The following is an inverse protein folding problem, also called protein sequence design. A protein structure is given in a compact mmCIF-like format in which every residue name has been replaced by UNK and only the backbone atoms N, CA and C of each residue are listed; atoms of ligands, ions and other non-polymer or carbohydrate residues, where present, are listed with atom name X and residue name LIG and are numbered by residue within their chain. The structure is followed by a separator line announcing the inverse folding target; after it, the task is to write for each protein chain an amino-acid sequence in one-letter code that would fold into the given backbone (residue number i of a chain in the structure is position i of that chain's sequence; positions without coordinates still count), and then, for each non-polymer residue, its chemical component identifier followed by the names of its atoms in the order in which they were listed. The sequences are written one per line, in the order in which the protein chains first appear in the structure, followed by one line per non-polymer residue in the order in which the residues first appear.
data_IF_303014495639
#
_entry.id   IF_303014495639
#
_cell.length_a   1.000
_cell.length_b   1.000
_cell.length_c   1.000
_cell.angle_alpha   90.00
_cell.angle_beta   90.00
_cell.angle_gamma   90.00
#
_symmetry.space_group_name_H-M   'P 1'
#
loop_
_entity.id
_entity.type
_entity.pdbx_description
1 polymer ?
#
# COMPACT_ATOMS: atom_id res chain seq x y z
N UNK A 1 -48.85 -4.00 26.53
CA UNK A 1 -48.52 -2.80 26.33
C UNK A 1 -46.95 -2.28 25.96
N UNK A 2 -46.59 -2.09 24.64
CA UNK A 2 -44.87 -3.03 23.97
C UNK A 2 -44.40 -1.69 24.69
N UNK A 3 -43.14 -2.25 24.99
CA UNK A 3 -41.57 -2.22 25.18
C UNK A 3 -41.11 -1.92 23.74
N UNK A 4 -40.76 -0.01 23.98
CA UNK A 4 -40.89 0.22 22.12
C UNK A 4 -38.71 -0.07 22.68
N UNK A 5 -38.14 -1.39 22.17
CA UNK A 5 -36.41 -1.23 21.95
C UNK A 5 -36.90 -0.77 21.19
N UNK A 6 -35.65 0.81 20.59
CA UNK A 6 -35.19 1.66 19.93
C UNK A 6 -33.61 1.30 19.75
N UNK A 7 -33.03 -0.02 19.01
CA UNK A 7 -31.75 0.00 18.61
C UNK A 7 -31.69 1.07 17.54
N UNK A 8 -30.84 2.27 18.38
CA UNK A 8 -30.18 3.04 17.49
C UNK A 8 -28.77 2.27 16.97
N UNK A 9 -28.91 2.17 15.67
CA UNK A 9 -28.34 1.42 14.29
C UNK A 9 -26.92 1.94 14.36
N UNK A 10 -25.70 1.47 14.45
CA UNK A 10 -24.56 1.27 14.11
C UNK A 10 -24.21 2.36 12.66
N UNK A 11 -23.95 3.39 12.54
CA UNK A 11 -23.66 4.06 11.59
C UNK A 11 -22.33 4.39 11.33
N UNK A 12 -21.58 3.61 11.39
CA UNK A 12 -20.16 3.82 11.98
C UNK A 12 -18.82 3.08 11.20
N UNK A 13 -19.56 2.01 10.53
CA UNK A 13 -19.07 1.01 9.70
C UNK A 13 -18.64 1.65 8.16
N UNK A 14 -18.07 2.63 8.14
CA UNK A 14 -17.25 2.74 7.16
C UNK A 14 -16.75 1.19 5.55
N UNK A 15 -17.37 1.37 4.68
CA UNK A 15 -17.01 0.16 4.07
C UNK A 15 -14.99 0.07 3.62
N UNK A 16 -13.92 -0.86 4.67
CA UNK A 16 -12.95 -0.87 4.72
C UNK A 16 -12.71 -1.63 3.39
N UNK A 17 -11.86 -1.38 2.66
CA UNK A 17 -10.87 -2.18 1.84
C UNK A 17 -10.35 -3.30 2.62
N UNK A 18 -9.84 -4.17 1.79
CA UNK A 18 -9.36 -5.25 2.19
C UNK A 18 -8.19 -5.51 2.70
N UNK A 19 -7.66 -4.55 2.87
CA UNK A 19 -6.01 -3.84 3.13
C UNK A 19 -6.49 -2.68 4.13
N UNK A 20 -7.54 -2.80 4.95
CA UNK A 20 -7.74 -2.64 6.62
C UNK A 20 -7.95 -0.23 6.25
N UNK A 21 -8.53 -0.73 5.08
CA UNK A 21 -8.60 1.07 4.54
C UNK A 21 -9.46 1.59 4.72
N UNK A 22 -10.08 2.52 5.58
CA UNK A 22 -11.55 2.90 5.97
C UNK A 22 -11.56 4.05 4.87
N UNK A 23 -12.43 4.34 4.60
CA UNK A 23 -13.05 5.14 3.30
C UNK A 23 -12.47 6.48 3.62
N UNK A 24 -12.15 7.63 2.76
CA UNK A 24 -11.98 8.93 3.82
C UNK A 24 -13.64 9.78 3.11
N UNK A 25 -14.80 10.14 4.40
CA UNK A 25 -15.49 11.21 3.50
C UNK A 25 -14.99 12.54 3.51
N UNK A 26 -15.65 13.14 2.45
CA UNK A 26 -14.79 14.52 2.48
C UNK A 26 -16.28 15.39 3.42
N UNK A 27 -15.71 15.88 4.52
CA UNK A 27 -16.04 16.61 5.39
C UNK A 27 -16.70 18.20 5.10
N UNK A 28 -17.89 17.91 4.30
CA UNK A 28 -18.34 19.23 3.38
C UNK A 28 -18.82 20.43 4.05
N UNK A 29 -19.92 20.01 5.65
CA UNK A 29 -20.01 20.95 6.27
C UNK A 29 -19.46 19.99 7.83
N UNK A 30 -18.95 20.75 8.67
CA UNK A 30 -18.28 20.67 9.83
C UNK A 30 -19.01 20.52 10.72
N UNK A 31 -20.53 21.43 10.91
CA UNK A 31 -21.66 20.89 12.04
C UNK A 31 -22.57 19.85 12.03
N UNK A 32 -22.09 19.00 10.94
CA UNK A 32 -22.61 17.76 10.39
C UNK A 32 -21.69 16.70 11.48
N UNK A 33 -20.65 17.11 11.38
CA UNK A 33 -20.00 16.02 11.95
C UNK A 33 -19.79 16.35 13.63
N UNK A 34 -19.61 17.87 14.51
CA UNK A 34 -20.11 17.95 15.63
C UNK A 34 -21.21 18.66 15.90
N UNK A 35 -22.27 17.99 16.68
CA UNK A 35 -23.68 18.49 17.10
C UNK A 35 -23.80 19.62 18.74
N UNK A 36 -22.39 18.57 19.20
CA UNK A 36 -22.05 19.19 20.39
C UNK A 36 -20.55 19.68 20.85
N UNK A 37 -20.37 20.48 22.20
CA UNK A 37 -18.82 21.09 22.10
C UNK A 37 -18.11 19.86 22.96
N UNK A 38 -18.86 18.75 23.32
CA UNK A 38 -18.65 17.62 23.84
C UNK A 38 -17.91 16.53 22.73
N UNK A 39 -18.52 16.74 21.73
CA UNK A 39 -18.35 15.96 20.02
C UNK A 39 -16.97 16.47 19.38
N UNK A 40 -16.25 17.28 19.92
CA UNK A 40 -15.01 18.18 19.05
C UNK A 40 -14.09 17.38 18.71
N UNK A 41 -13.69 17.31 20.10
CA UNK A 41 -12.19 16.34 20.94
C UNK A 41 -12.39 14.71 20.45
N UNK A 42 -13.48 14.34 20.53
CA UNK A 42 -13.15 12.84 20.00
C UNK A 42 -13.57 12.75 18.45
N UNK A 43 -13.83 13.71 18.09
CA UNK A 43 -14.31 13.83 16.09
C UNK A 43 -12.93 13.98 15.50
N UNK A 44 -12.25 15.22 16.19
CA UNK A 44 -10.51 15.28 15.95
C UNK A 44 -9.72 14.24 16.06
N UNK A 45 -9.77 13.48 16.89
CA UNK A 45 -8.53 12.02 17.39
C UNK A 45 -9.18 11.14 16.22
N UNK A 46 -10.74 11.04 16.19
CA UNK A 46 -10.68 9.85 14.97
C UNK A 46 -10.34 10.33 13.16
N UNK A 47 -10.20 12.15 13.20
CA UNK A 47 -9.33 12.48 11.96
C UNK A 47 -8.01 12.42 12.02
N UNK A 48 -7.30 12.72 13.25
CA UNK A 48 -5.73 12.26 13.23
C UNK A 48 -5.54 11.03 13.28
N UNK A 49 -6.52 9.77 13.79
CA UNK A 49 -5.82 8.69 13.61
C UNK A 49 -6.40 8.33 11.86
N UNK A 50 -7.30 9.02 11.42
CA UNK A 50 -7.26 8.29 9.92
C UNK A 50 -6.13 8.59 9.25
N UNK A 51 -5.74 10.07 9.51
CA UNK A 51 -4.37 10.77 8.76
C UNK A 51 -3.34 10.08 9.24
N UNK A 52 -2.88 9.65 10.21
CA UNK A 52 -1.60 8.55 10.18
C UNK A 52 -1.98 7.20 9.75
N UNK A 53 -3.41 6.53 8.99
CA UNK A 53 -3.21 5.70 8.71
C UNK A 53 -3.35 5.94 6.95
N UNK A 54 -3.19 6.61 7.08
CA UNK A 54 -3.08 7.07 5.22
C UNK A 54 -1.66 7.25 5.02
N UNK A 55 -1.02 8.35 6.33
CA UNK A 55 0.48 8.50 5.73
C UNK A 55 1.37 7.15 5.66
N UNK A 56 1.29 6.38 7.02
CA UNK A 56 1.64 4.99 7.06
C UNK A 56 1.46 4.43 5.55
N UNK A 57 0.69 4.28 5.18
CA UNK A 57 -0.01 3.45 3.44
C UNK A 57 0.33 4.26 2.43
N UNK A 58 0.82 5.96 2.49
CA UNK A 58 1.37 6.29 1.52
C UNK A 58 2.86 5.83 1.46
N UNK A 59 3.33 5.63 2.45
CA UNK A 59 5.33 5.07 3.05
C UNK A 59 4.89 3.95 2.13
N UNK A 60 4.31 3.03 2.98
CA UNK A 60 4.51 1.70 2.54
C UNK A 60 4.37 1.77 0.85
N UNK A 61 3.46 2.27 0.16
CA UNK A 61 3.29 2.30 -1.47
C UNK A 61 4.39 2.98 -1.80
N UNK A 62 5.11 4.53 -1.33
CA UNK A 62 6.07 4.79 -1.88
C UNK A 62 7.48 3.50 -1.87
N UNK A 63 7.56 2.70 -0.85
CA UNK A 63 8.76 2.06 -0.63
C UNK A 63 8.26 1.08 -1.17
N UNK A 64 7.00 0.34 -1.82
CA UNK A 64 7.28 -0.93 -3.33
C UNK A 64 7.35 0.23 -4.48
N UNK A 65 7.29 1.13 -4.71
CA UNK A 65 7.32 1.98 -5.76
C UNK A 65 8.74 2.14 -6.21
N UNK A 66 9.91 2.41 -5.44
CA UNK A 66 11.03 2.54 -5.08
C UNK A 66 11.64 1.23 -5.80
N UNK A 67 11.47 -0.03 -5.06
CA UNK A 67 11.82 -1.37 -4.98
C UNK A 67 11.52 -1.51 -6.19
N UNK A 68 10.44 -1.81 -7.17
CA UNK A 68 10.27 -1.77 -8.23
C UNK A 68 11.24 -1.06 -9.31
N UNK A 69 11.19 0.30 -9.14
CA UNK A 69 12.01 1.29 -9.88
C UNK A 69 13.11 0.75 -10.19
N UNK A 70 14.02 0.20 -8.51
CA UNK A 70 15.06 -0.15 -8.89
C UNK A 70 15.76 -1.70 -9.59
N UNK A 71 14.12 -2.48 -9.01
CA UNK A 71 14.26 -3.91 -9.79
C UNK A 71 14.30 -3.50 -11.64
N UNK A 72 13.43 -2.51 -12.05
CA UNK A 72 13.06 -2.34 -13.57
C UNK A 72 14.55 -2.47 -14.60
N UNK A 73 15.43 -2.02 -14.22
CA UNK A 73 16.85 -1.92 -15.07
C UNK A 73 17.25 -3.17 -15.29
N UNK A 74 17.39 -4.28 -14.26
CA UNK A 74 17.97 -5.77 -14.48
C UNK A 74 16.34 -6.61 -15.17
N UNK A 75 15.34 -6.01 -14.89
CA UNK A 75 14.27 -7.03 -15.76
C UNK A 75 14.30 -6.92 -17.22
N UNK A 76 15.20 -5.03 -17.35
CA UNK A 76 15.22 -5.04 -18.77
C UNK A 76 16.55 -5.64 -19.74
N UNK A 77 17.71 -5.47 -18.82
CA UNK A 77 18.64 -6.12 -19.12
C UNK A 77 18.52 -7.49 -19.17
N UNK A 78 17.88 -8.37 -18.49
CA UNK A 78 17.83 -10.06 -18.87
C UNK A 78 16.92 -10.44 -19.80
N UNK A 79 15.40 -9.13 -20.10
CA UNK A 79 15.02 -9.28 -21.67
C UNK A 79 15.71 -8.93 -22.57
N UNK A 80 16.69 -8.11 -22.54
CA UNK A 80 17.65 -7.72 -23.65
C UNK A 80 18.66 -8.55 -23.88
N UNK A 81 19.07 -9.58 -22.69
CA UNK A 81 20.04 -10.91 -23.01
C UNK A 81 19.34 -11.96 -23.53
N UNK A 82 18.20 -12.19 -22.97
CA UNK A 82 17.29 -13.32 -24.15
C UNK A 82 17.14 -13.12 -25.39
N UNK A 83 16.41 -11.71 -25.61
CA UNK A 83 16.51 -11.22 -27.29
C UNK A 83 17.91 -11.56 -27.63
N UNK A 84 18.94 -11.54 -27.24
CA UNK A 84 20.13 -11.37 -28.28
C UNK A 84 20.50 -12.91 -28.28
N UNK A 85 20.23 -13.28 -26.98
CA UNK A 85 20.44 -14.85 -27.18
C UNK A 85 19.39 -15.64 -28.24
N UNK A 86 18.15 -15.43 -27.83
CA UNK A 86 17.24 -15.87 -29.14
C UNK A 86 17.69 -15.68 -30.80
N UNK A 87 18.42 -14.06 -31.27
CA UNK A 87 18.75 -13.83 -32.71
C UNK A 87 19.95 -14.53 -32.59
N UNK A 88 21.03 -15.17 -31.94
CA UNK A 88 21.94 -15.83 -32.40
C UNK A 88 22.64 -17.40 -31.58
N UNK A 89 20.99 -17.92 -32.39
CA UNK A 89 20.79 -19.59 -32.20
C UNK A 89 21.86 -20.76 -32.78
N UNK A 90 22.99 -19.77 -33.04
CA UNK A 90 24.43 -20.84 -33.64
C UNK A 90 25.57 -20.86 -33.48
N UNK A 91 25.81 -19.54 -32.14
CA UNK A 91 27.12 -20.31 -32.13
C UNK A 91 27.43 -18.61 -30.91
N UNK A 92 27.67 -19.37 -29.65
CA UNK A 92 27.67 -18.77 -28.37
C UNK A 92 28.36 -19.64 -27.30
N UNK A 93 29.34 -19.68 -27.37
CA UNK A 93 30.53 -20.60 -26.45
C UNK A 93 30.53 -19.54 -25.40
N UNK A 94 29.36 -20.47 -23.84
CA UNK A 94 29.19 -19.17 -22.78
C UNK A 94 30.35 -19.89 -21.65
N UNK A 95 31.27 -18.82 -21.56
CA UNK A 95 32.21 -19.41 -20.67
C UNK A 95 31.60 -18.51 -19.39
N UNK A 96 31.20 -19.40 -18.62
CA UNK A 96 30.76 -19.69 -17.56
C UNK A 96 32.23 -18.93 -16.69
N UNK A 97 31.76 -18.23 -15.83
CA UNK A 97 32.67 -17.91 -14.34
C UNK A 97 32.05 -18.64 -13.28
N UNK A 98 32.90 -19.47 -13.02
CA UNK A 98 33.02 -20.42 -11.74
C UNK A 98 33.38 -19.78 -10.43
N UNK A 99 32.44 -19.02 -10.10
CA UNK A 99 32.83 -18.64 -8.62
C UNK A 99 33.09 -19.84 -7.70
N UNK A 100 34.66 -20.24 -7.81
CA UNK A 100 35.58 -21.40 -6.82
C UNK A 100 35.28 -20.38 -5.71
N UNK A 101 34.21 -20.84 -4.70
CA UNK A 101 34.25 -19.80 -3.49
C UNK A 101 35.77 -20.06 -2.51
N UNK A 102 36.71 -20.35 -2.88
CA UNK A 102 38.35 -20.21 -2.25
C UNK A 102 38.61 -18.81 -1.61
N UNK A 103 38.00 -17.88 -0.65
CA UNK A 103 38.28 -17.03 -0.39
C UNK A 103 38.23 -17.91 1.51
N UNK A 104 39.34 -18.51 1.56
CA UNK A 104 39.80 -19.13 2.63
C UNK A 104 39.86 -17.79 3.83
N UNK A 105 39.49 -18.26 5.11
CA UNK A 105 39.71 -17.77 6.20
C UNK A 105 39.24 -16.09 6.70
#
# INVERSE_FOLDING_TARGET
MASTDQDVASKDATPSNPRGIPYAPFVDKVEDYVTSRADVEPTLRRFQEMIAKYQFMEQNLQRRVVGLKEKLPDIRKTLETVRFLKSRTANVMLSYPIDDGSGGR
#
